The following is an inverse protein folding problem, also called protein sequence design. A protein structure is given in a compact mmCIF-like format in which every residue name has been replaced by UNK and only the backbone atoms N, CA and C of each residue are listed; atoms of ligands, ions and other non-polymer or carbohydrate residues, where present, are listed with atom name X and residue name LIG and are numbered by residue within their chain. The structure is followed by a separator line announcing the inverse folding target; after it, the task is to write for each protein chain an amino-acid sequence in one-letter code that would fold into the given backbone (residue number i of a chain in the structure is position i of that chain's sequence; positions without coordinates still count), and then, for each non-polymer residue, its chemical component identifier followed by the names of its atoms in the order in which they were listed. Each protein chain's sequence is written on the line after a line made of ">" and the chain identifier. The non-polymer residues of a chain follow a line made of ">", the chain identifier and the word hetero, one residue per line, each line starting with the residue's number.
data_IF_004665804146
#
_entry.id   IF_004665804146
#
_cell.length_a   1.000
_cell.length_b   1.000
_cell.length_c   1.000
_cell.angle_alpha   90.00
_cell.angle_beta   90.00
_cell.angle_gamma   90.00
#
_symmetry.space_group_name_H-M   'P 1'
#
loop_
_entity.id
_entity.type
_entity.pdbx_description
1 polymer ?
#
# COMPACT_ATOMS: atom_id res chain seq x y z
N UNK A 1 -8.92 -1.92 -11.23
CA UNK A 1 -8.29 -2.26 -12.44
C UNK A 1 -8.66 -4.18 -12.92
N UNK A 2 -9.06 -4.07 -14.11
CA UNK A 2 -9.25 -5.23 -14.67
C UNK A 2 -8.17 -5.66 -15.83
N UNK A 3 -7.63 -6.86 -15.40
CA UNK A 3 -6.75 -7.58 -16.03
C UNK A 3 -7.62 -8.12 -17.47
N UNK A 4 -7.41 -8.29 -18.59
CA UNK A 4 -7.31 -9.09 -19.80
C UNK A 4 -8.04 -10.25 -19.97
N UNK A 5 -8.09 -10.72 -18.81
CA UNK A 5 -8.42 -11.97 -18.34
C UNK A 5 -9.67 -11.76 -17.89
N UNK A 6 -10.25 -10.46 -17.15
CA UNK A 6 -11.45 -10.33 -16.31
C UNK A 6 -11.44 -9.85 -15.10
N UNK A 7 -10.45 -10.64 -14.58
CA UNK A 7 -9.82 -10.81 -13.06
C UNK A 7 -9.79 -9.57 -12.31
N UNK A 8 -10.90 -8.98 -11.45
CA UNK A 8 -10.81 -7.62 -10.78
C UNK A 8 -10.21 -8.23 -9.41
N UNK A 9 -8.81 -7.15 -9.56
CA UNK A 9 -7.95 -7.49 -7.97
C UNK A 9 -8.52 -6.24 -7.07
N UNK A 10 -9.09 -6.69 -6.18
CA UNK A 10 -10.03 -5.49 -5.32
C UNK A 10 -8.24 -4.57 -4.91
N UNK A 11 -8.60 -3.26 -4.70
CA UNK A 11 -7.78 -2.38 -4.22
C UNK A 11 -7.23 -2.62 -2.49
N UNK A 12 -6.11 -2.44 -2.09
CA UNK A 12 -5.78 -2.49 -0.54
C UNK A 12 -7.04 -1.32 0.05
N UNK A 13 -8.01 -1.90 0.71
CA UNK A 13 -8.96 -0.99 0.97
C UNK A 13 -8.21 -0.58 2.76
N UNK A 14 -7.20 -0.15 3.04
CA UNK A 14 -6.57 -0.03 4.37
C UNK A 14 -6.08 0.98 3.72
N UNK A 15 -6.03 1.11 2.64
CA UNK A 15 -5.04 2.87 2.24
C UNK A 15 -5.88 3.84 2.07
N UNK A 16 -7.07 3.56 2.09
CA UNK A 16 -7.71 5.24 2.49
C UNK A 16 -7.71 5.41 3.80
N UNK A 17 -7.17 4.38 5.04
CA UNK A 17 -6.99 4.75 6.46
C UNK A 17 -5.62 5.46 6.12
N UNK A 18 -4.76 5.02 5.56
CA UNK A 18 -3.31 5.49 6.06
C UNK A 18 -3.40 7.16 5.30
N UNK A 19 -4.13 7.09 3.83
CA UNK A 19 -4.16 8.48 3.58
C UNK A 19 -4.96 9.02 4.77
N UNK A 20 -5.65 8.83 5.39
CA UNK A 20 -6.76 10.14 6.29
C UNK A 20 -5.65 10.18 7.15
N UNK A 21 -4.56 8.77 7.85
CA UNK A 21 -3.67 9.25 8.99
C UNK A 21 -2.92 10.33 8.47
N UNK A 22 -2.29 10.18 6.98
CA UNK A 22 -1.17 11.09 6.70
C UNK A 22 -1.45 12.72 6.63
N UNK A 23 -2.96 12.88 6.19
CA UNK A 23 -3.52 13.63 6.08
C UNK A 23 -3.54 14.53 7.52
N UNK A 24 -3.90 13.87 8.75
CA UNK A 24 -3.71 14.52 9.97
C UNK A 24 -2.37 14.83 10.34
N UNK A 25 -1.74 13.79 10.06
CA UNK A 25 -0.06 13.84 10.45
C UNK A 25 0.13 15.05 9.58
N UNK A 26 -0.20 15.18 8.55
CA UNK A 26 0.81 16.36 7.70
C UNK A 26 -0.03 17.85 8.73
N UNK A 27 -1.38 17.90 8.63
CA UNK A 27 -1.78 18.92 9.37
C UNK A 27 -1.20 19.56 10.67
N UNK A 28 -1.25 18.36 11.43
CA UNK A 28 0.11 18.19 12.43
C UNK A 28 1.17 19.08 13.03
N UNK A 29 2.29 18.25 11.73
CA UNK A 29 3.70 18.74 11.31
C UNK A 29 3.74 20.57 11.21
N UNK A 30 2.37 20.29 9.39
CA UNK A 30 2.63 22.70 9.80
C UNK A 30 2.26 23.14 11.08
N UNK A 31 1.52 22.78 12.42
CA UNK A 31 1.32 23.69 13.38
C UNK A 31 2.57 23.96 14.45
N UNK A 32 3.80 23.00 13.88
CA UNK A 32 4.49 22.60 14.71
C UNK A 32 5.96 23.78 14.65
N UNK A 33 6.30 24.31 15.49
CA UNK A 33 7.98 25.41 15.45
C UNK A 33 8.50 24.68 15.07
N UNK A 34 9.29 24.43 13.50
CA UNK A 34 10.30 24.20 12.79
C UNK A 34 11.63 24.20 13.68
N UNK A 35 12.49 23.05 13.67
CA UNK A 35 13.57 23.34 14.63
C UNK A 35 13.11 22.50 16.25
N UNK A 36 12.24 22.65 16.68
CA UNK A 36 11.67 22.26 17.97
C UNK A 36 11.74 20.17 18.06
N UNK A 37 12.05 19.91 19.12
CA UNK A 37 12.12 18.26 19.49
C UNK A 37 10.26 18.04 18.77
N UNK A 38 9.35 18.30 19.62
CA UNK A 38 8.20 18.35 18.59
C UNK A 38 8.28 18.10 17.36
N UNK A 39 8.46 18.98 16.63
CA UNK A 39 8.36 19.13 15.32
C UNK A 39 8.94 17.85 14.40
N UNK A 40 10.28 17.27 15.09
CA UNK A 40 11.46 16.17 14.77
C UNK A 40 10.69 14.77 14.66
N UNK A 41 9.97 14.92 15.86
CA UNK A 41 8.70 13.67 16.16
C UNK A 41 7.74 13.53 15.38
N UNK A 42 6.93 15.00 15.21
CA UNK A 42 5.94 14.81 14.27
C UNK A 42 6.55 14.35 12.80
N UNK A 43 7.82 15.09 12.05
CA UNK A 43 8.12 14.48 10.86
C UNK A 43 8.49 13.21 10.91
N UNK A 44 9.06 12.36 11.58
CA UNK A 44 8.78 11.12 11.88
C UNK A 44 7.75 10.14 11.81
N UNK A 45 6.60 10.98 12.41
CA UNK A 45 5.46 10.39 12.29
C UNK A 45 4.99 10.00 10.89
N UNK A 46 5.07 11.41 9.81
CA UNK A 46 4.37 11.56 8.54
C UNK A 46 5.55 10.52 7.93
N UNK A 47 6.73 10.42 7.96
CA UNK A 47 7.81 9.71 6.96
C UNK A 47 7.26 7.95 7.36
N UNK A 48 6.80 7.76 8.63
CA UNK A 48 6.25 5.94 8.84
C UNK A 48 5.31 5.71 8.37
N UNK A 49 4.49 7.03 7.81
CA UNK A 49 3.27 6.60 7.25
C UNK A 49 3.18 6.41 5.62
N UNK A 50 4.19 7.59 5.44
CA UNK A 50 4.78 7.35 3.46
C UNK A 50 5.35 6.14 3.52
N UNK A 51 6.21 5.15 4.48
CA UNK A 51 6.77 4.16 4.23
C UNK A 51 5.55 3.12 4.23
N UNK A 52 4.61 3.20 5.19
CA UNK A 52 3.39 1.71 5.15
C UNK A 52 2.04 2.20 3.76
N UNK A 53 2.57 3.42 3.25
CA UNK A 53 1.41 3.42 1.90
C UNK A 53 2.77 2.76 1.13
N UNK A 54 3.93 3.81 0.81
CA UNK A 54 4.97 2.48 -0.09
C UNK A 54 5.13 1.37 -0.02
N UNK A 55 5.04 0.43 0.98
CA UNK A 55 5.04 -1.24 0.84
C UNK A 55 3.65 -1.52 0.74
N UNK A 56 2.90 -0.70 1.44
CA UNK A 56 1.11 -1.67 0.78
C UNK A 56 1.00 -1.51 -1.00
N UNK A 57 1.35 -0.58 -1.69
CA UNK A 57 1.49 -0.08 -2.97
C UNK A 57 2.41 -1.45 -3.94
N UNK A 58 3.83 -1.68 -3.39
CA UNK A 58 4.35 -2.62 -3.52
C UNK A 58 4.17 -4.09 -3.62
N UNK A 59 3.72 -4.26 -2.33
CA UNK A 59 2.88 -5.50 -1.85
C UNK A 59 1.97 -5.71 -2.87
N UNK A 60 0.85 -5.11 -2.92
CA UNK A 60 -0.35 -5.28 -3.82
C UNK A 60 0.39 -5.32 -5.40
N UNK A 61 1.34 -4.60 -5.98
CA UNK A 61 2.32 -5.03 -7.54
C UNK A 61 2.55 -6.39 -7.69
N UNK A 62 3.45 -6.52 -6.12
CA UNK A 62 4.00 -7.51 -6.10
C UNK A 62 2.99 -8.83 -6.39
N UNK A 63 2.01 -9.23 -5.46
CA UNK A 63 1.20 -10.14 -5.57
C UNK A 63 0.54 -10.66 -6.90
N UNK A 64 0.20 -8.71 -7.40
CA UNK A 64 -0.50 -9.04 -8.87
C UNK A 64 0.39 -9.66 -9.69
N UNK A 65 1.91 -9.05 -10.34
CA UNK A 65 2.94 -9.67 -10.67
C UNK A 65 2.79 -11.40 -10.56
N UNK A 66 3.10 -11.85 -9.44
CA UNK A 66 3.46 -13.47 -9.01
C UNK A 66 1.73 -13.89 -9.51
N UNK A 67 0.73 -13.49 -9.35
CA UNK A 67 -0.24 -14.12 -9.70
C UNK A 67 -0.67 -14.02 -11.34
N UNK A 68 -0.10 -13.11 -11.98
CA UNK A 68 0.17 -13.22 -13.40
C UNK A 68 1.08 -14.70 -14.06
N UNK A 69 2.13 -14.22 -13.27
CA UNK A 69 3.42 -15.42 -13.73
C UNK A 69 3.34 -16.62 -13.67
N UNK A 70 2.25 -16.91 -12.64
CA UNK A 70 2.03 -18.28 -12.63
C UNK A 70 1.10 -19.13 -13.03
N UNK A 71 1.88 -19.91 -13.83
CA UNK A 71 0.62 -20.96 -14.55
C UNK A 71 -0.56 -21.23 -13.82
N UNK A 72 -1.32 -21.39 -14.52
CA UNK A 72 -2.82 -21.90 -13.99
C UNK A 72 -2.81 -23.57 -14.14
N UNK A 73 -1.83 -24.15 -14.07
CA UNK A 73 -1.57 -25.91 -13.67
C UNK A 73 -2.71 -26.35 -13.07
N UNK A 74 -3.88 -26.12 -14.61
CA UNK A 74 -5.46 -27.04 -14.01
C UNK A 74 -4.45 -28.64 -14.31
N UNK A 75 -5.21 -28.67 -13.20
CA UNK A 75 -4.94 -30.42 -13.15
C UNK A 75 -5.68 -31.02 -14.12
N UNK A 76 -4.21 -31.25 -15.20
CA UNK A 76 -3.95 -32.29 -15.90
C UNK A 76 -3.68 -33.81 -15.48
N UNK A 77 -3.65 -34.44 -14.20
CA UNK A 77 -3.46 -35.12 -13.89
C UNK A 77 -4.49 -36.10 -13.46
N UNK A 78 -5.71 -35.85 -13.53
CA UNK A 78 -7.02 -36.46 -13.10
C UNK A 78 -7.91 -36.77 -14.55
N UNK A 79 -6.84 -37.43 -15.45
CA UNK A 79 -7.48 -37.79 -16.82
C UNK A 79 -6.21 -39.26 -17.29
N UNK A 80 -5.88 -39.37 -16.39
CA UNK A 80 -6.10 -40.88 -16.84
C UNK A 80 -6.42 -42.34 -16.26
#
# INVERSE_FOLDING_TARGET
>A
MTTSDGEKFAYPKNLNKLHKKLRLAGKSLSRKTKGSNNYQKARLKVARIHAKIKDSRLDYTHKRAYSINRPKIKLLWLRK
#
